data_IF_961526316093
#
_entry.id   IF_961526316093
#
_cell.length_a   1.000
_cell.length_b   1.000
_cell.length_c   1.000
_cell.angle_alpha   90.00
_cell.angle_beta   90.00
_cell.angle_gamma   90.00
#
_symmetry.space_group_name_H-M   'P 1'
#
loop_
_entity.id
_entity.type
_entity.pdbx_description
1 polymer ?
#
# COMPACT_ATOMS: atom_id res chain seq x y z
N UNK A 1 -21.84 -7.01 -7.79
CA UNK A 1 -21.44 -6.73 -6.17
C UNK A 1 -20.03 -5.93 -6.65
N UNK A 2 -20.25 -4.37 -6.65
CA UNK A 2 -19.06 -3.92 -6.99
C UNK A 2 -18.12 -3.61 -5.44
N UNK A 3 -16.96 -4.36 -5.25
CA UNK A 3 -16.11 -4.35 -4.23
C UNK A 3 -15.87 -3.05 -3.68
N UNK A 4 -16.52 -2.63 -2.76
CA UNK A 4 -16.67 -2.08 -1.55
C UNK A 4 -15.35 -1.94 -0.72
N UNK A 5 -14.60 -3.00 -0.76
CA UNK A 5 -13.27 -3.19 -0.14
C UNK A 5 -12.28 -2.76 -0.60
N UNK A 6 -11.99 -1.81 -1.38
CA UNK A 6 -10.92 -1.14 -2.17
C UNK A 6 -10.72 0.13 -2.31
N UNK A 7 -12.13 0.69 -1.71
CA UNK A 7 -12.08 2.49 -1.60
C UNK A 7 -11.14 3.23 -0.86
N UNK A 8 -10.00 2.49 0.17
CA UNK A 8 -9.16 2.91 0.82
C UNK A 8 -8.18 2.96 0.22
N UNK A 9 -7.61 2.07 -0.84
CA UNK A 9 -6.39 1.62 -1.73
C UNK A 9 -5.71 2.62 -2.25
N UNK A 10 -6.06 3.73 -2.93
CA UNK A 10 -5.60 4.90 -3.17
C UNK A 10 -4.93 6.07 -2.43
N UNK A 11 -6.00 5.79 -1.51
CA UNK A 11 -5.42 6.62 -0.07
C UNK A 11 -4.22 5.98 1.22
N UNK A 12 -4.31 4.84 1.00
CA UNK A 12 -2.94 4.29 1.49
C UNK A 12 -2.10 4.03 0.59
N UNK A 13 -2.21 4.15 -0.74
CA UNK A 13 -0.94 4.15 -1.02
C UNK A 13 0.20 5.81 -1.21
N UNK A 14 -1.34 6.35 -1.41
CA UNK A 14 -0.79 7.76 -1.12
C UNK A 14 0.09 8.03 0.39
N UNK A 15 -0.79 7.28 1.19
CA UNK A 15 0.39 7.09 3.28
C UNK A 15 1.36 6.47 2.62
N UNK A 16 1.38 5.73 1.63
CA UNK A 16 3.01 4.90 1.45
C UNK A 16 3.89 5.83 1.25
N UNK A 17 3.88 6.39 0.08
CA UNK A 17 4.26 7.55 -0.45
C UNK A 17 4.87 8.70 0.37
N UNK A 18 3.90 8.75 1.03
CA UNK A 18 4.39 9.98 2.14
C UNK A 18 5.04 9.66 3.24
N UNK A 19 4.98 8.60 3.90
CA UNK A 19 5.37 7.38 4.90
C UNK A 19 6.87 6.84 4.11
N UNK A 20 7.03 6.95 2.99
CA UNK A 20 8.45 6.79 2.56
C UNK A 20 9.17 8.22 2.34
N UNK A 21 8.69 9.10 2.61
CA UNK A 21 9.50 10.89 2.40
C UNK A 21 9.55 11.42 1.11
N UNK A 22 9.02 10.37 0.46
CA UNK A 22 8.30 10.98 -1.53
C UNK A 22 6.73 11.47 -1.43
N UNK A 23 6.81 12.71 -2.58
CA UNK A 23 6.12 13.68 -2.86
C UNK A 23 5.00 12.71 -3.99
N UNK A 24 5.93 11.94 -4.89
CA UNK A 24 5.43 11.25 -5.95
C UNK A 24 6.54 9.75 -5.87
N UNK A 25 5.54 8.45 -6.66
CA UNK A 25 6.28 7.31 -6.95
C UNK A 25 6.66 7.09 -8.23
N UNK A 26 7.96 7.33 -8.96
CA UNK A 26 7.74 6.59 -9.87
C UNK A 26 8.56 5.37 -10.04
N UNK A 27 8.72 4.00 -11.20
CA UNK A 27 8.73 2.87 -11.36
C UNK A 27 10.49 2.37 -10.79
N UNK A 28 11.63 3.23 -10.66
CA UNK A 28 12.95 3.08 -9.75
C UNK A 28 12.61 3.08 -8.26
N UNK A 29 11.44 3.80 -7.76
CA UNK A 29 11.78 4.04 -6.05
C UNK A 29 10.95 2.72 -5.79
N UNK A 30 10.18 1.98 -6.64
CA UNK A 30 9.68 0.78 -6.25
C UNK A 30 10.69 -0.12 -5.72
N UNK A 31 11.64 -0.24 -6.60
CA UNK A 31 12.98 -0.98 -5.80
C UNK A 31 13.50 -0.35 -4.17
N UNK A 32 12.87 0.96 -4.06
CA UNK A 32 14.03 1.70 -2.37
C UNK A 32 12.30 0.99 -1.40
N UNK A 33 11.13 1.48 -2.14
CA UNK A 33 9.91 0.89 -1.57
C UNK A 33 10.21 -0.67 -0.63
N UNK A 34 9.95 -1.30 -1.80
CA UNK A 34 10.20 -2.67 -1.43
C UNK A 34 10.94 -2.85 -0.30
N UNK A 35 12.52 -2.17 -0.39
CA UNK A 35 13.22 -2.72 0.67
C UNK A 35 13.15 -1.82 1.73
N UNK A 36 12.26 -0.35 2.08
CA UNK A 36 11.52 0.38 3.22
C UNK A 36 11.08 -0.46 4.09
N UNK A 37 9.89 -1.12 3.04
CA UNK A 37 8.55 -2.36 3.70
C UNK A 37 9.20 -3.03 4.28
N UNK A 38 10.38 -3.34 3.66
CA UNK A 38 10.61 -5.21 4.48
C UNK A 38 12.06 -4.73 5.51
N UNK A 39 12.42 -3.84 5.63
CA UNK A 39 13.10 -3.00 6.81
C UNK A 39 12.22 -2.79 8.04
N UNK A 40 11.00 -1.92 7.85
CA UNK A 40 10.08 -1.59 8.76
C UNK A 40 8.64 -2.86 8.97
N UNK A 41 8.79 -3.78 8.35
CA UNK A 41 7.40 -4.44 8.48
C UNK A 41 7.82 -5.63 8.39
N UNK A 42 9.44 -6.14 8.41
CA UNK A 42 10.05 -7.69 8.13
C UNK A 42 9.06 -8.23 6.93
N UNK A 43 8.31 -7.97 6.38
CA UNK A 43 7.87 -8.46 5.30
C UNK A 43 8.09 -8.20 3.69
N UNK A 44 8.35 -9.15 2.76
CA UNK A 44 8.58 -8.86 1.14
C UNK A 44 7.69 -8.86 0.38
N UNK A 45 7.38 -7.85 -0.11
CA UNK A 45 6.76 -7.50 -1.13
C UNK A 45 8.05 -7.49 -2.60
N UNK A 46 7.46 -7.88 -4.12
CA UNK A 46 8.20 -7.72 -4.89
C UNK A 46 8.38 -6.49 -5.61
N UNK A 47 9.15 -5.91 -6.10
CA UNK A 47 8.42 -4.43 -7.14
C UNK A 47 7.82 -4.74 -8.03
N UNK A 48 7.92 -5.86 -8.84
CA UNK A 48 6.60 -5.81 -9.37
C UNK A 48 4.97 -5.43 -8.93
N UNK A 49 4.78 -6.05 -7.50
CA UNK A 49 3.81 -5.82 -7.01
C UNK A 49 3.24 -4.65 -6.38
N UNK A 50 4.44 -3.85 -6.16
CA UNK A 50 4.69 -2.04 -6.02
C UNK A 50 4.34 -1.35 -7.52
N UNK A 51 5.21 -1.97 -8.71
CA UNK A 51 4.72 -1.22 -10.18
C UNK A 51 3.46 -1.41 -9.99
N UNK A 52 2.49 -2.62 -10.09
CA UNK A 52 1.28 -2.96 -10.62
C UNK A 52 0.28 -2.06 -9.74
N UNK A 53 0.66 -1.88 -8.20
CA UNK A 53 -0.35 -0.89 -7.20
C UNK A 53 -0.01 0.49 -7.55
N UNK A 54 1.25 0.91 -8.10
CA UNK A 54 1.20 2.75 -8.60
C UNK A 54 0.93 2.61 -9.92
N UNK A 55 0.44 1.38 -10.50
CA UNK A 55 -0.29 1.47 -12.24
C UNK A 55 0.94 2.07 -13.19
N UNK A 56 2.65 1.67 -12.82
CA UNK A 56 3.53 1.32 -13.74
C UNK A 56 3.75 -0.34 -14.46
N UNK A 57 2.68 -1.30 -13.96
CA UNK A 57 2.14 -2.16 -15.01
C UNK A 57 1.12 -2.94 -14.68
N UNK A 58 1.01 -3.49 -15.46
CA UNK A 58 -0.44 -4.20 -15.65
C UNK A 58 -0.93 -5.56 -14.27
N UNK A 59 -1.67 -4.97 -13.56
CA UNK A 59 -2.73 -5.80 -12.43
C UNK A 59 -4.07 -6.81 -13.12
N UNK A 60 -3.82 -8.22 -12.81
CA UNK A 60 -4.71 -9.17 -13.57
C UNK A 60 -5.50 -8.83 -12.26
N UNK A 61 -5.21 -9.08 -10.90
CA UNK A 61 -6.02 -9.60 -10.05
C UNK A 61 -5.67 -8.33 -8.87
N UNK A 62 -6.39 -8.35 -7.88
CA UNK A 62 -6.97 -6.66 -6.70
C UNK A 62 -5.70 -7.05 -5.97
N UNK A 63 -4.97 -6.30 -5.22
CA UNK A 63 -3.29 -7.04 -4.11
C UNK A 63 -4.62 -7.66 -3.39
N UNK A 64 -3.49 -8.82 -2.95
CA UNK A 64 -3.65 -9.72 -1.40
C UNK A 64 -3.91 -9.28 -0.18
N UNK A 65 -4.57 -9.81 0.33
CA UNK A 65 -5.02 -9.01 2.07
C UNK A 65 -3.20 -9.07 2.60
N UNK A 66 -2.48 -10.05 2.43
CA UNK A 66 -1.29 -10.10 2.83
C UNK A 66 -0.41 -8.53 2.01
N UNK A 67 -0.47 -8.59 1.14
CA UNK A 67 -0.06 -6.86 0.45
C UNK A 67 -0.91 -6.03 1.16
N UNK A 68 -2.18 -5.83 1.60
CA UNK A 68 -2.60 -4.63 1.77
C UNK A 68 -2.20 -4.49 3.82
N UNK A 69 -2.20 -5.65 4.12
CA UNK A 69 -1.48 -5.91 5.51
C UNK A 69 -0.23 -5.16 5.38
N UNK A 70 0.72 -5.84 4.82
CA UNK A 70 2.17 -5.26 4.70
C UNK A 70 2.37 -3.94 4.68
N UNK A 71 1.42 -2.94 4.00
CA UNK A 71 1.31 -1.59 3.06
C UNK A 71 0.52 -0.76 4.61
N UNK A 72 -0.13 -1.58 5.05
CA UNK A 72 -0.65 -1.01 6.36
C UNK A 72 0.19 -1.05 7.53
N UNK A 73 0.73 -1.70 7.72
CA UNK A 73 1.73 -2.11 8.70
C UNK A 73 3.08 -1.00 8.61
N UNK A 74 3.44 -0.93 7.04
CA UNK A 74 4.09 0.36 6.76
C UNK A 74 3.87 1.59 7.03
N UNK A 75 2.57 1.94 7.42
CA UNK A 75 2.01 3.21 7.44
C UNK A 75 1.45 3.74 8.79
N UNK A 76 1.96 2.55 9.39
CA UNK A 76 1.43 2.11 11.03
C UNK A 76 0.35 1.60 11.45
N UNK A 77 0.05 0.97 10.77
CA UNK A 77 -1.40 0.37 11.28
C UNK A 77 -1.38 -0.94 11.27
N UNK A 78 -1.34 -1.47 12.49
CA UNK A 78 -1.41 -3.54 12.40
C UNK A 78 -1.74 -3.86 10.98
N UNK A 79 -3.01 -3.89 10.65
CA UNK A 79 -3.42 -4.48 9.22
C UNK A 79 -4.29 -3.83 8.39
N UNK A 80 -4.69 -3.68 7.46
CA UNK A 80 -5.73 -3.45 6.70
C UNK A 80 -6.94 -2.89 7.35
N UNK A 81 -7.56 -3.57 8.13
CA UNK A 81 -9.12 -3.73 8.68
C UNK A 81 -8.97 -2.68 9.71
N UNK A 82 -7.81 -2.65 10.31
CA UNK A 82 -7.19 -1.25 11.24
C UNK A 82 -6.80 0.06 10.51
N UNK A 83 -6.43 0.34 9.84
CA UNK A 83 -6.01 0.94 8.49
C UNK A 83 -7.60 1.76 8.44
N UNK A 84 -8.65 0.54 7.77
CA UNK A 84 -9.89 0.94 7.10
C UNK A 84 -11.01 1.67 7.85
N UNK A 85 -10.98 0.74 9.72
CA UNK A 85 -11.39 1.89 10.48
C UNK A 85 -10.88 3.18 10.52
N UNK A 86 -9.65 3.31 10.71
CA UNK A 86 -8.93 4.48 10.80
C UNK A 86 -9.73 5.75 9.53
N UNK A 87 -9.64 5.12 8.44
CA UNK A 87 -10.12 5.83 7.42
C UNK A 87 -11.44 6.54 7.73
N UNK A 88 -12.33 5.37 7.78
CA UNK A 88 -13.55 5.46 7.10
C UNK A 88 -14.08 6.66 8.83
N UNK A 89 -13.69 6.69 9.98
CA UNK A 89 -13.83 7.44 11.39
C UNK A 89 -13.58 9.01 10.92
N UNK A 90 -13.03 8.96 9.46
CA UNK A 90 -11.88 10.42 9.38
C UNK A 90 -12.84 11.16 8.21
N UNK A 91 -13.59 10.46 7.67
CA UNK A 91 -14.46 10.99 6.55
C UNK A 91 -16.00 10.87 7.02
N UNK A 92 -16.36 11.22 7.95
CA UNK A 92 -17.87 11.37 8.89
C UNK A 92 -17.72 13.20 9.35
#
# INVERSE_FOLDING_TARGET
>A
MTNSSLTGLPSLLKLVTSSAGLSLVTAEDCKMLKGMINVKTQHCLNELTLQRLYGFAPAKFEPSLYTLNTLSSFCGYPDWESYCESYEGNVN
#
